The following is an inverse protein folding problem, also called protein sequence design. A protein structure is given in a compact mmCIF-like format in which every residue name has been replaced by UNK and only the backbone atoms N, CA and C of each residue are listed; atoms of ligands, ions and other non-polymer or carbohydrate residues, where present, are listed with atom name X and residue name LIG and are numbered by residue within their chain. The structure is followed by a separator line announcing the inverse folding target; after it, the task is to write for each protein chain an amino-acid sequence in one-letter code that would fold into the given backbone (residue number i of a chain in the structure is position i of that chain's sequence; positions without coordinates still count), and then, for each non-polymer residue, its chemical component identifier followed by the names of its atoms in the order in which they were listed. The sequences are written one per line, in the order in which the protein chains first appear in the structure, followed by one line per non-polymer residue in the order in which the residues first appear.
data_IF_053702986772
#
_entry.id   IF_053702986772
#
_cell.length_a   1.000
_cell.length_b   1.000
_cell.length_c   1.000
_cell.angle_alpha   90.00
_cell.angle_beta   90.00
_cell.angle_gamma   90.00
#
_symmetry.space_group_name_H-M   'P 1'
#
loop_
_entity.id
_entity.type
_entity.pdbx_description
1 polymer ?
#
# COMPACT_ATOMS: atom_id res chain seq x y z
N UNK A 1 10.89 15.87 -6.83
CA UNK A 1 11.06 14.49 -8.04
C UNK A 1 12.74 14.71 -7.89
N UNK A 2 13.04 13.61 -8.02
CA UNK A 2 15.12 13.50 -8.57
C UNK A 2 14.87 13.75 -9.71
N UNK A 3 15.77 13.98 -10.49
CA UNK A 3 16.15 14.25 -11.87
C UNK A 3 16.73 12.89 -12.56
N UNK A 4 16.33 12.83 -13.64
CA UNK A 4 16.63 11.45 -14.04
C UNK A 4 17.97 10.40 -13.84
N UNK A 5 18.98 11.16 -13.73
CA UNK A 5 20.17 10.84 -13.64
C UNK A 5 20.50 10.61 -12.16
N UNK A 6 19.80 11.33 -11.47
CA UNK A 6 19.53 11.25 -9.82
C UNK A 6 19.28 10.25 -9.63
N UNK A 7 18.30 9.28 -10.33
CA UNK A 7 17.09 8.25 -9.93
C UNK A 7 18.26 7.05 -9.88
N UNK A 8 18.09 5.88 -9.14
CA UNK A 8 18.27 4.76 -8.87
C UNK A 8 18.60 3.27 -10.24
N UNK A 9 19.56 3.36 -10.13
CA UNK A 9 19.70 2.10 -11.94
C UNK A 9 19.25 1.68 -12.26
N UNK A 10 18.46 0.92 -11.13
CA UNK A 10 16.91 -0.05 -11.27
C UNK A 10 15.94 0.54 -11.91
N UNK A 11 15.81 2.06 -12.00
CA UNK A 11 14.87 2.46 -12.35
C UNK A 11 15.04 3.51 -13.46
N UNK A 12 15.98 3.88 -13.64
CA UNK A 12 16.78 4.23 -15.03
C UNK A 12 16.51 3.60 -16.24
N UNK A 13 15.24 3.17 -16.59
CA UNK A 13 15.25 1.91 -17.78
C UNK A 13 14.66 2.52 -18.59
N UNK A 14 14.93 2.32 -20.10
CA UNK A 14 13.87 3.07 -21.26
C UNK A 14 12.22 3.11 -21.21
N UNK A 15 12.13 1.87 -20.32
CA UNK A 15 10.37 1.69 -20.27
C UNK A 15 9.93 2.33 -19.16
N UNK A 16 10.80 2.93 -18.48
CA UNK A 16 10.26 4.03 -17.28
C UNK A 16 10.46 5.43 -17.48
N UNK A 17 11.03 5.62 -18.13
CA UNK A 17 11.48 6.80 -18.96
C UNK A 17 10.20 8.05 -19.50
N UNK A 18 9.15 7.33 -20.14
CA UNK A 18 7.92 8.10 -20.65
C UNK A 18 6.80 8.52 -19.57
N UNK A 19 7.26 7.60 -18.60
CA UNK A 19 6.47 7.64 -17.42
C UNK A 19 7.13 8.76 -16.36
N UNK A 20 8.14 8.89 -16.58
CA UNK A 20 9.00 9.38 -15.29
C UNK A 20 8.59 10.94 -16.16
N UNK A 21 9.13 11.26 -17.94
CA UNK A 21 8.88 12.85 -18.47
C UNK A 21 6.97 13.19 -17.89
N UNK A 22 6.17 12.49 -17.82
CA UNK A 22 4.77 12.79 -17.73
C UNK A 22 4.69 13.04 -16.45
N UNK A 23 5.09 12.74 -15.21
CA UNK A 23 5.04 12.59 -14.08
C UNK A 23 5.75 13.73 -13.65
N UNK A 24 7.56 14.15 -13.77
CA UNK A 24 7.79 15.08 -14.10
C UNK A 24 7.55 16.46 -14.66
N UNK A 25 7.19 16.59 -15.53
CA UNK A 25 5.70 17.42 -15.82
C UNK A 25 5.37 18.10 -15.14
N UNK A 26 4.41 17.53 -14.38
CA UNK A 26 3.10 17.94 -13.90
C UNK A 26 3.66 18.46 -11.58
N UNK A 27 4.99 19.34 -12.09
CA UNK A 27 5.38 19.50 -11.04
C UNK A 27 4.50 20.52 -9.98
N UNK A 28 3.55 21.38 -10.19
CA UNK A 28 2.55 21.91 -9.33
C UNK A 28 1.31 20.51 -8.85
N UNK A 29 1.18 19.59 -9.65
CA UNK A 29 0.06 18.40 -8.64
C UNK A 29 0.83 17.59 -8.01
N UNK A 30 2.62 17.32 -7.96
CA UNK A 30 3.12 16.87 -6.99
C UNK A 30 3.75 17.77 -5.54
N UNK A 31 3.59 19.09 -5.75
CA UNK A 31 3.48 19.62 -4.37
C UNK A 31 2.24 19.73 -3.89
N UNK A 32 1.34 20.03 -4.54
CA UNK A 32 -0.13 20.30 -3.90
C UNK A 32 -0.48 18.81 -3.48
N UNK A 33 -0.37 17.68 -4.06
CA UNK A 33 -0.28 16.25 -3.34
C UNK A 33 0.72 16.24 -2.27
N UNK A 34 1.90 16.61 -1.83
CA UNK A 34 2.48 16.66 -0.75
C UNK A 34 2.03 17.79 0.34
N UNK A 35 1.46 18.68 -0.08
CA UNK A 35 0.77 19.51 0.84
C UNK A 35 -0.47 19.16 1.51
N UNK A 36 -1.32 18.68 0.57
CA UNK A 36 -2.15 17.96 1.05
C UNK A 36 -2.22 16.47 1.84
N UNK A 37 -1.18 15.67 1.40
CA UNK A 37 -0.58 14.33 2.04
C UNK A 37 -0.18 15.16 3.99
N UNK A 38 0.48 15.81 4.01
CA UNK A 38 1.11 16.73 4.94
C UNK A 38 0.08 16.82 5.99
N UNK A 39 -1.16 17.93 5.55
CA UNK A 39 -2.11 18.77 6.01
C UNK A 39 -3.56 17.47 6.75
N UNK A 40 -3.95 16.52 5.82
CA UNK A 40 -4.57 15.40 6.05
C UNK A 40 -4.10 14.49 7.19
N UNK A 41 -2.84 14.39 7.12
CA UNK A 41 -1.95 13.10 8.08
C UNK A 41 -2.11 13.64 9.24
N UNK A 42 -1.59 14.69 9.59
CA UNK A 42 -1.35 15.79 10.97
C UNK A 42 -3.09 16.05 11.51
N UNK A 43 -3.80 16.16 10.47
CA UNK A 43 -5.08 16.63 10.98
C UNK A 43 -6.01 15.14 11.68
N UNK A 44 -5.67 13.93 10.76
CA UNK A 44 -6.40 12.71 11.18
C UNK A 44 -5.64 11.80 12.33
N UNK A 45 -4.26 12.11 12.30
CA UNK A 45 -3.81 11.90 13.68
C UNK A 45 -4.19 12.33 14.47
N UNK A 46 -3.96 13.91 14.65
CA UNK A 46 -4.75 14.37 16.07
C UNK A 46 -6.59 14.24 16.13
N UNK A 47 -7.13 14.17 15.23
CA UNK A 47 -8.79 13.67 15.19
C UNK A 47 -8.96 12.43 15.50
N UNK A 48 -7.50 11.48 15.21
CA UNK A 48 -8.21 10.07 15.70
C UNK A 48 -7.49 9.29 16.70
N UNK A 49 -6.84 10.22 17.24
CA UNK A 49 -5.61 9.96 18.62
C UNK A 49 -6.61 9.23 19.78
N UNK A 50 -8.24 9.56 20.46
CA UNK A 50 -8.41 8.89 21.01
C UNK A 50 -9.20 7.65 20.40
N UNK A 51 -9.20 7.36 19.00
CA UNK A 51 -9.17 6.23 18.62
C UNK A 51 -7.89 4.85 18.61
N UNK A 52 -6.90 5.45 18.73
CA UNK A 52 -5.65 5.53 18.70
C UNK A 52 -4.69 4.77 20.04
N UNK A 53 -5.46 5.21 20.88
CA UNK A 53 -5.83 5.21 22.68
C UNK A 53 -6.01 3.43 22.52
N UNK A 54 -7.91 3.83 22.31
CA UNK A 54 -8.58 2.69 22.66
C UNK A 54 -8.16 1.60 22.19
N UNK A 55 -7.66 1.53 20.76
CA UNK A 55 -7.54 0.31 20.12
C UNK A 55 -6.09 -0.47 21.12
N UNK A 56 -5.05 0.97 21.24
CA UNK A 56 -3.61 0.10 21.63
C UNK A 56 -4.12 -0.73 22.97
N UNK A 57 -4.89 0.05 23.95
CA UNK A 57 -5.37 -0.74 24.83
C UNK A 57 -6.04 -1.62 24.29
N UNK A 58 -7.07 -1.92 23.63
CA UNK A 58 -7.62 -3.32 23.23
C UNK A 58 -6.76 -4.56 22.57
N UNK A 59 -5.75 -4.13 21.76
CA UNK A 59 -5.18 -5.14 21.02
C UNK A 59 -4.23 -5.59 22.03
N UNK A 60 -3.91 -5.01 23.27
CA UNK A 60 -2.79 -5.01 24.53
C UNK A 60 -3.71 -6.15 25.47
N UNK A 61 -5.14 -6.35 25.24
CA UNK A 61 -5.77 -6.97 26.20
C UNK A 61 -5.86 -8.49 25.47
N UNK A 62 -6.34 -7.91 24.03
CA UNK A 62 -6.27 -9.77 23.43
C UNK A 62 -5.35 -10.52 23.02
N UNK A 63 -4.16 -9.60 22.95
CA UNK A 63 -3.13 -10.99 22.57
C UNK A 63 -1.95 -10.07 23.29
N UNK A 64 -1.18 -10.80 23.45
CA UNK A 64 0.71 -10.56 23.86
C UNK A 64 1.45 -10.23 22.91
N UNK A 65 2.21 -9.19 23.25
CA UNK A 65 3.34 -8.57 21.93
C UNK A 65 2.93 -6.90 22.00
N UNK A 66 3.82 -6.26 20.70
CA UNK A 66 3.75 -4.70 20.59
C UNK A 66 2.44 -4.26 20.08
N UNK A 67 1.49 -2.93 20.33
CA UNK A 67 0.77 -2.50 19.67
C UNK A 67 0.61 -2.37 18.44
N UNK A 68 1.99 -1.75 18.03
CA UNK A 68 2.48 -1.60 16.20
C UNK A 68 3.12 -2.75 15.49
N UNK A 69 2.55 -3.58 14.58
CA UNK A 69 3.44 -4.24 13.62
C UNK A 69 4.31 -3.52 12.78
N UNK A 70 5.18 -3.82 11.99
CA UNK A 70 6.17 -3.30 11.27
C UNK A 70 6.74 -3.79 10.33
N UNK A 71 6.56 -3.87 8.89
CA UNK A 71 6.86 -4.66 7.74
C UNK A 71 7.42 -4.03 6.94
N UNK A 72 8.65 -4.55 6.48
CA UNK A 72 9.56 -3.97 5.07
C UNK A 72 8.74 -3.81 3.96
N UNK A 73 8.64 -3.15 3.27
CA UNK A 73 8.01 -2.45 1.76
C UNK A 73 8.91 -1.84 1.06
N UNK A 74 8.30 -1.60 -0.14
CA UNK A 74 9.47 -1.33 -0.75
C UNK A 74 8.34 0.16 -1.35
N UNK A 75 9.06 1.42 -1.58
CA UNK A 75 8.18 2.88 -1.81
C UNK A 75 9.12 3.60 -2.80
N UNK A 76 8.96 4.77 -3.19
CA UNK A 76 9.87 5.64 -4.21
C UNK A 76 11.20 5.23 -4.18
N UNK A 77 11.42 5.39 -5.49
CA UNK A 77 12.49 5.24 -5.60
C UNK A 77 13.61 3.74 -5.02
N UNK A 78 12.71 2.62 -5.29
CA UNK A 78 12.85 1.22 -5.30
C UNK A 78 13.64 1.61 -3.13
N UNK A 79 13.16 1.98 -2.34
CA UNK A 79 13.28 2.37 -1.32
C UNK A 79 13.13 1.56 -0.20
N UNK A 80 13.57 0.97 0.37
CA UNK A 80 12.73 0.25 1.98
C UNK A 80 12.14 0.92 2.74
N UNK A 81 11.19 0.93 3.43
CA UNK A 81 10.59 1.24 4.77
C UNK A 81 9.80 0.53 5.69
N UNK A 82 9.37 0.80 6.36
CA UNK A 82 8.76 -0.21 7.26
C UNK A 82 7.24 0.52 7.58
N UNK A 83 6.40 0.04 6.95
CA UNK A 83 5.39 0.15 7.10
C UNK A 83 4.17 -0.13 8.10
N UNK A 84 3.62 0.57 9.09
CA UNK A 84 3.24 1.08 10.29
C UNK A 84 1.62 0.47 9.89
N UNK A 85 1.22 -0.70 10.89
CA UNK A 85 0.26 -1.43 11.35
C UNK A 85 -0.24 -1.53 12.51
N UNK A 86 -1.48 -1.19 13.23
CA UNK A 86 -2.14 -1.91 14.21
C UNK A 86 -1.90 -3.58 14.43
N UNK A 87 -1.73 -3.94 15.47
CA UNK A 87 -0.87 -5.76 15.08
C UNK A 87 -2.67 -6.20 15.35
N UNK A 88 -2.25 -7.30 14.02
CA UNK A 88 -4.48 -7.99 13.92
C UNK A 88 -3.81 -9.20 13.75
N UNK A 89 -2.64 -9.42 13.90
CA UNK A 89 -1.74 -10.72 14.45
C UNK A 89 -1.74 -11.47 15.42
N UNK A 90 -1.51 -12.51 16.16
CA UNK A 90 -0.21 -13.43 16.89
C UNK A 90 1.11 -12.91 16.43
N UNK A 91 1.77 -12.99 17.49
CA UNK A 91 3.51 -12.99 17.12
C UNK A 91 3.47 -13.92 16.49
N UNK A 92 4.90 -13.24 15.91
CA UNK A 92 5.62 -14.30 14.85
C UNK A 92 4.71 -15.06 13.37
N UNK A 93 3.65 -14.47 13.41
CA UNK A 93 2.98 -14.88 11.88
C UNK A 93 3.64 -14.74 11.07
N UNK A 94 4.50 -14.00 9.97
CA UNK A 94 5.23 -13.85 9.16
C UNK A 94 5.65 -14.79 9.41
N UNK A 95 6.21 -15.58 10.06
CA UNK A 95 7.30 -17.27 10.19
C UNK A 95 6.62 -18.47 10.07
N UNK A 96 5.00 -18.06 10.16
CA UNK A 96 4.26 -19.13 10.34
C UNK A 96 3.10 -19.36 8.73
N UNK A 97 3.50 -19.02 7.51
CA UNK A 97 2.59 -18.82 6.76
C UNK A 97 2.64 -17.75 5.59
N UNK A 98 2.02 -18.22 4.52
CA UNK A 98 2.34 -16.61 3.47
C UNK A 98 2.30 -15.54 4.04
N UNK A 99 3.11 -14.70 3.19
CA UNK A 99 2.74 -12.88 3.44
C UNK A 99 1.60 -12.89 2.85
N UNK A 100 0.97 -13.13 2.28
CA UNK A 100 -0.26 -12.47 1.62
C UNK A 100 -1.33 -13.74 2.76
N UNK A 101 -2.67 -12.97 2.95
CA UNK A 101 -3.46 -13.77 4.16
C UNK A 101 -4.36 -13.63 3.29
N UNK A 102 -5.34 -15.13 3.90
CA UNK A 102 -6.03 -15.44 3.25
C UNK A 102 -7.44 -15.33 3.95
N UNK A 103 -9.03 -15.45 3.30
CA UNK A 103 -10.41 -15.49 4.67
C UNK A 103 -10.31 -15.29 5.65
N UNK A 104 -9.69 -16.63 5.89
CA UNK A 104 -9.68 -17.77 7.27
C UNK A 104 -8.63 -17.52 8.30
N UNK A 105 -7.57 -16.85 8.13
CA UNK A 105 -6.36 -16.82 8.29
C UNK A 105 -6.64 -17.52 9.77
N UNK A 106 -6.23 -18.37 10.27
CA UNK A 106 -6.05 -18.89 12.01
C UNK A 106 -5.43 -18.26 13.09
N UNK A 107 -4.16 -17.43 12.50
CA UNK A 107 -3.27 -16.25 13.11
C UNK A 107 -3.87 -14.76 13.59
N UNK A 108 -5.27 -14.39 12.80
CA UNK A 108 -5.59 -13.10 13.07
C UNK A 108 -6.52 -13.49 14.45
N UNK A 109 -6.43 -12.20 15.48
CA UNK A 109 -6.60 -12.13 16.44
C UNK A 109 -8.32 -11.64 16.54
N UNK A 110 -9.09 -12.08 17.38
CA UNK A 110 -10.72 -11.63 17.25
C UNK A 110 -10.57 -10.28 17.27
N UNK A 111 -9.50 -9.16 18.16
CA UNK A 111 -9.89 -8.12 18.08
C UNK A 111 -9.51 -7.42 16.65
N UNK A 112 -7.96 -8.10 16.18
CA UNK A 112 -7.75 -8.33 14.40
C UNK A 112 -8.51 -8.52 13.73
N UNK A 113 -9.92 -9.11 13.87
CA UNK A 113 -10.78 -9.45 12.76
C UNK A 113 -11.54 -8.35 12.91
N UNK A 114 -11.96 -7.42 13.66
CA UNK A 114 -12.86 -6.31 14.20
C UNK A 114 -11.98 -4.96 13.03
N UNK A 115 -10.87 -4.93 14.02
CA UNK A 115 -9.69 -3.72 13.42
C UNK A 115 -9.52 -3.97 11.86
N UNK A 116 -9.29 -5.12 10.98
CA UNK A 116 -8.85 -5.09 9.93
C UNK A 116 -10.69 -5.27 8.67
N UNK A 117 -11.84 -5.42 9.34
CA UNK A 117 -12.77 -5.72 8.36
C UNK A 117 -13.53 -4.26 8.02
N UNK A 118 -12.62 -3.29 9.13
CA UNK A 118 -13.37 -1.96 9.02
C UNK A 118 -11.80 -0.80 8.79
N UNK A 119 -11.26 -1.30 8.42
CA UNK A 119 -9.81 -0.88 7.70
C UNK A 119 -8.84 0.02 9.02
N UNK A 120 -9.39 0.01 10.11
CA UNK A 120 -8.59 0.67 11.11
C UNK A 120 -7.36 0.06 11.60
N UNK A 121 -6.70 -1.25 10.66
CA UNK A 121 -5.10 -1.36 10.95
C UNK A 121 -4.26 -0.88 10.44
N UNK A 122 -5.02 -0.01 9.63
CA UNK A 122 -3.84 1.10 8.63
C UNK A 122 -3.74 2.33 8.97
N UNK A 123 -4.54 2.96 10.09
CA UNK A 123 -4.30 4.45 10.92
C UNK A 123 -3.05 4.76 10.97
N UNK A 124 -2.16 3.58 11.58
CA UNK A 124 -0.48 3.88 12.07
C UNK A 124 -0.06 3.99 10.51
N UNK A 125 -0.53 4.24 9.33
CA UNK A 125 0.68 4.57 8.09
C UNK A 125 0.35 6.50 8.04
N UNK A 126 -0.28 6.76 8.21
CA UNK A 126 -0.34 8.17 8.47
C UNK A 126 1.02 8.73 9.08
N UNK A 127 1.41 7.89 9.67
CA UNK A 127 3.07 8.25 10.22
C UNK A 127 3.91 8.23 9.04
N UNK A 128 3.56 6.92 8.27
CA UNK A 128 4.73 7.01 7.19
C UNK A 128 4.61 7.93 6.20
N UNK A 129 3.19 8.57 5.99
CA UNK A 129 2.64 9.44 5.09
C UNK A 129 3.46 11.17 5.56
N UNK A 130 3.75 11.07 6.68
CA UNK A 130 4.24 12.43 7.52
C UNK A 130 5.81 12.57 7.17
N UNK A 131 6.22 11.02 7.45
CA UNK A 131 7.71 10.78 7.17
C UNK A 131 8.39 11.27 5.31
N UNK A 132 7.10 11.01 4.65
CA UNK A 132 6.99 11.29 2.94
C UNK A 132 7.73 9.78 2.54
N UNK A 133 7.39 8.36 4.09
CA UNK A 133 7.62 7.14 2.96
C UNK A 133 6.27 6.99 2.32
N UNK A 134 5.23 7.52 2.66
CA UNK A 134 3.79 7.27 1.66
C UNK A 134 3.08 8.20 1.60
N UNK A 135 2.08 7.90 0.62
CA UNK A 135 0.72 8.95 0.52
C UNK A 135 -0.19 8.42 0.72
N UNK A 136 -1.68 9.17 0.67
CA UNK A 136 -2.58 9.12 0.63
C UNK A 136 -2.92 7.80 -0.69
N UNK A 137 -2.58 8.54 -1.46
CA UNK A 137 -2.81 7.63 -3.04
C UNK A 137 -1.70 7.65 -3.85
N UNK A 138 -1.42 6.34 -4.07
CA UNK A 138 -0.07 6.14 -4.71
C UNK A 138 -0.21 4.24 -5.29
N UNK A 139 0.57 3.65 -5.67
CA UNK A 139 1.02 2.45 -5.72
C UNK A 139 0.93 1.71 -4.31
N UNK A 140 0.12 0.39 -4.12
CA UNK A 140 0.16 0.12 -3.00
C UNK A 140 1.55 -0.67 -2.76
N UNK A 141 2.32 -0.48 -1.78
CA UNK A 141 3.36 -1.00 -1.29
C UNK A 141 3.92 -2.41 -1.11
N UNK A 142 4.18 -3.04 -1.99
CA UNK A 142 4.33 -4.39 -2.03
C UNK A 142 5.58 -4.22 -1.11
N UNK A 143 5.95 -5.95 -0.97
CA UNK A 143 6.92 -6.69 -0.07
C UNK A 143 8.23 -6.75 -1.03
N UNK A 144 9.80 -6.68 -0.77
CA UNK A 144 10.75 -6.69 -1.41
C UNK A 144 11.16 -8.30 -2.57
N UNK A 145 10.39 -9.48 -1.91
CA UNK A 145 10.09 -10.29 -2.75
C UNK A 145 9.40 -9.93 -4.09
N UNK A 146 8.06 -9.17 -3.82
CA UNK A 146 7.71 -9.48 -4.79
C UNK A 146 7.79 -8.15 -6.28
N UNK A 147 8.47 -6.82 -5.04
CA UNK A 147 8.82 -5.78 -6.34
C UNK A 147 10.23 -6.51 -7.49
N UNK A 148 10.98 -7.52 -6.51
CA UNK A 148 12.51 -8.23 -7.29
C UNK A 148 11.78 -8.91 -8.86
N UNK A 149 10.42 -8.97 -8.32
CA UNK A 149 9.43 -9.97 -10.06
C UNK A 149 8.89 -8.98 -10.80
N UNK A 150 9.51 -7.38 -10.61
CA UNK A 150 8.67 -6.20 -11.80
C UNK A 150 9.38 -6.41 -13.02
N UNK A 151 8.75 -6.14 -14.16
CA UNK A 151 8.83 -6.03 -14.76
C UNK A 151 9.56 -4.68 -15.25
N UNK A 152 10.60 -4.25 -16.27
CA UNK A 152 11.16 -3.23 -16.58
C UNK A 152 9.86 -1.99 -16.07
N UNK A 153 9.01 -2.03 -17.22
CA UNK A 153 7.93 -1.00 -17.36
C UNK A 153 6.97 -0.77 -15.96
N UNK A 154 7.01 -2.31 -14.91
CA UNK A 154 6.49 -1.99 -13.56
C UNK A 154 7.40 -1.25 -12.85
N UNK A 155 8.20 -1.46 -12.58
CA UNK A 155 9.68 -0.31 -12.28
C UNK A 155 8.78 1.36 -12.22
N UNK A 156 8.20 1.67 -13.25
CA UNK A 156 7.65 3.00 -12.82
C UNK A 156 6.86 3.25 -11.95
N UNK A 157 5.49 2.29 -11.54
CA UNK A 157 5.55 2.42 -10.23
C UNK A 157 5.85 3.10 -9.27
N UNK A 158 7.34 3.04 -8.97
CA UNK A 158 7.84 3.48 -8.23
C UNK A 158 8.46 5.10 -8.34
N UNK A 159 8.04 5.34 -9.47
CA UNK A 159 8.36 6.65 -9.31
C UNK A 159 7.76 7.81 -8.28
N UNK A 160 6.76 7.61 -7.52
CA UNK A 160 5.98 8.06 -6.85
C UNK A 160 5.68 7.50 -5.40
N UNK A 161 5.77 7.68 -4.38
CA UNK A 161 5.71 7.46 -3.31
C UNK A 161 3.96 6.19 -2.97
N UNK A 162 4.78 5.16 -2.18
CA UNK A 162 3.38 4.32 -2.20
C UNK A 162 2.31 5.07 -1.25
N UNK A 163 1.10 4.40 -1.91
CA UNK A 163 -0.20 5.09 -1.43
C UNK A 163 -1.01 4.23 -0.20
N UNK A 164 -1.51 4.90 0.98
CA UNK A 164 -2.81 4.31 1.26
C UNK A 164 -3.62 3.47 0.62
N UNK A 165 -4.07 4.06 -0.14
CA UNK A 165 -4.66 3.28 -1.38
C UNK A 165 -4.58 3.93 -2.89
N UNK A 166 -5.19 3.30 -3.58
CA UNK A 166 -4.79 3.20 -5.32
C UNK A 166 -6.01 2.93 -5.60
N UNK A 167 -5.85 3.38 -7.46
CA UNK A 167 -6.59 2.80 -8.01
C UNK A 167 -6.84 1.34 -8.31
N UNK A 168 -5.55 0.63 -8.41
CA UNK A 168 -5.80 -0.74 -8.28
C UNK A 168 -6.73 -1.78 -7.20
N UNK A 169 -6.69 -0.88 -6.00
CA UNK A 169 -7.43 -0.85 -4.73
C UNK A 169 -8.68 -0.55 -5.09
N UNK A 170 -9.03 -0.24 -5.60
CA UNK A 170 -10.87 0.33 -6.12
C UNK A 170 -11.18 -0.63 -7.36
N UNK A 171 -10.35 -0.66 -8.47
CA UNK A 171 -11.13 -1.16 -9.67
C UNK A 171 -10.43 -2.78 -9.36
N UNK A 172 -9.68 -3.06 -8.97
CA UNK A 172 -9.32 -4.65 -8.87
C UNK A 172 -9.51 -5.35 -7.31
N UNK A 173 -11.04 -6.07 -7.12
CA UNK A 173 -11.42 -6.10 -5.62
C UNK A 173 -11.31 -7.72 -5.55
N UNK A 174 -11.28 -8.75 -6.73
CA UNK A 174 -11.71 -9.79 -7.17
C UNK A 174 -10.19 -10.75 -6.52
N UNK A 175 -9.52 -10.21 -6.03
CA UNK A 175 -7.79 -10.55 -5.44
C UNK A 175 -7.74 -12.07 -4.44
N UNK A 176 -8.57 -12.02 -3.41
CA UNK A 176 -8.54 -13.19 -2.86
C UNK A 176 -9.75 -14.45 -3.46
N UNK A 177 -10.50 -14.35 -4.38
CA UNK A 177 -11.09 -15.13 -5.55
C UNK A 177 -10.46 -15.60 -6.27
N UNK A 178 -9.16 -14.79 -7.10
CA UNK A 178 -8.57 -15.37 -8.08
C UNK A 178 -7.11 -15.94 -6.71
N UNK A 179 -6.89 -15.90 -5.75
CA UNK A 179 -5.89 -16.38 -5.41
C UNK A 179 -6.61 -17.99 -4.78
N UNK A 180 -7.93 -17.66 -4.13
CA UNK A 180 -8.35 -19.13 -3.88
C UNK A 180 -8.86 -20.19 -5.58
N UNK A 181 -9.04 -19.58 -6.68
CA UNK A 181 -9.18 -21.00 -7.55
C UNK A 181 -7.99 -21.01 -8.11
N UNK A 182 -6.73 -20.30 -8.05
CA UNK A 182 -5.50 -20.67 -8.37
C UNK A 182 -5.26 -21.81 -7.45
N UNK A 183 -5.11 -21.67 -6.47
CA UNK A 183 -4.59 -22.46 -5.41
C UNK A 183 -5.21 -24.27 -5.27
N UNK A 184 -6.64 -23.97 -5.49
CA UNK A 184 -7.38 -25.07 -5.97
C UNK A 184 -6.89 -25.81 -7.27
N UNK A 185 -6.36 -25.52 -8.27
CA UNK A 185 -5.41 -25.70 -9.29
C UNK A 185 -4.41 -26.14 -9.17
N UNK A 186 -3.52 -26.39 -7.63
CA UNK A 186 -2.57 -26.57 -7.11
C UNK A 186 -1.15 -25.61 -7.38
N UNK A 187 -1.83 -24.12 -7.86
CA UNK A 187 -0.86 -23.38 -7.79
C UNK A 187 -0.29 -22.87 -5.90
N UNK A 188 1.07 -22.16 -5.36
CA UNK A 188 0.91 -21.88 -4.42
C UNK A 188 -0.19 -20.55 -3.85
N UNK A 189 0.46 -19.85 -2.76
CA UNK A 189 -0.06 -18.52 -2.85
C UNK A 189 0.92 -17.48 -3.83
N UNK A 190 2.01 -17.45 -3.54
CA UNK A 190 3.06 -16.93 -3.67
C UNK A 190 2.86 -16.49 -5.53
N UNK A 191 2.74 -17.89 -5.84
CA UNK A 191 2.36 -18.00 -7.76
C UNK A 191 1.61 -17.52 -8.29
N UNK A 192 0.31 -17.67 -7.81
CA UNK A 192 -0.99 -17.29 -7.76
C UNK A 192 -0.79 -15.64 -8.07
N UNK A 193 -0.07 -14.77 -6.31
CA UNK A 193 0.07 -13.28 -6.41
C UNK A 193 0.55 -12.64 -7.63
N UNK A 194 1.65 -13.53 -8.10
CA UNK A 194 2.93 -13.16 -8.88
C UNK A 194 2.51 -13.12 -10.58
N UNK A 195 1.50 -14.26 -10.72
CA UNK A 195 1.43 -14.41 -12.11
C UNK A 195 -0.19 -14.19 -12.78
N UNK A 196 -1.29 -14.19 -11.53
CA UNK A 196 -2.24 -13.59 -12.25
C UNK A 196 -2.61 -12.64 -11.22
N UNK A 197 -2.63 -12.08 -10.29
CA UNK A 197 -3.01 -10.84 -9.16
C UNK A 197 -1.87 -9.36 -9.92
N UNK A 198 -0.53 -9.58 -9.54
CA UNK A 198 0.60 -8.67 -9.78
C UNK A 198 0.12 -7.98 -11.22
N UNK A 199 -0.19 -8.62 -12.07
CA UNK A 199 0.16 -7.88 -13.28
C UNK A 199 -1.01 -7.43 -13.90
N UNK A 200 -2.40 -7.75 -12.93
CA UNK A 200 -3.55 -6.88 -13.43
C UNK A 200 -3.29 -5.91 -12.55
N UNK A 201 -3.01 -5.78 -11.26
CA UNK A 201 -2.69 -4.60 -10.17
C UNK A 201 -1.65 -3.52 -10.81
N UNK A 202 -0.33 -3.77 -11.64
CA UNK A 202 0.14 -3.23 -12.50
C UNK A 202 -0.46 -2.53 -13.38
N UNK A 203 -1.27 -2.94 -14.17
CA UNK A 203 -2.17 -2.51 -15.34
C UNK A 203 -3.05 -1.11 -14.59
N UNK A 204 -3.42 -1.28 -13.97
CA UNK A 204 -3.96 -0.01 -12.62
C UNK A 204 -3.00 0.66 -12.21
N UNK A 205 -1.85 0.51 -11.77
CA UNK A 205 -1.12 1.40 -11.17
C UNK A 205 -0.34 2.38 -12.38
N UNK A 206 0.13 1.79 -13.30
CA UNK A 206 0.41 2.15 -14.75
C UNK A 206 -0.61 3.49 -15.09
N UNK A 207 -1.90 2.99 -15.08
CA UNK A 207 -2.70 3.54 -15.74
C UNK A 207 -2.72 4.55 -14.90
N UNK A 208 -2.56 4.96 -14.04
CA UNK A 208 -2.81 5.98 -12.48
C UNK A 208 -1.89 7.30 -12.56
N UNK A 209 -0.28 6.50 -13.11
CA UNK A 209 0.69 7.31 -13.90
C UNK A 209 0.66 7.99 -14.64
N UNK A 210 0.25 7.61 -15.63
CA UNK A 210 -0.22 8.06 -17.27
C UNK A 210 -1.27 9.39 -16.92
N UNK A 211 -2.13 9.24 -16.28
CA UNK A 211 -3.21 9.94 -15.91
C UNK A 211 -2.81 10.50 -14.38
N UNK A 212 -1.85 11.27 -13.92
CA UNK A 212 -1.40 11.27 -12.68
C UNK A 212 -1.56 13.13 -12.36
N UNK A 213 -2.80 13.32 -11.68
CA UNK A 213 -2.77 14.68 -11.73
C UNK A 213 -3.15 14.72 -10.29
N UNK A 214 -3.07 15.82 -9.67
CA UNK A 214 -4.03 16.41 -7.99
C UNK A 214 -4.94 15.70 -7.75
N UNK A 215 -6.31 16.53 -8.82
CA UNK A 215 -7.84 16.15 -9.03
C UNK A 215 -7.93 14.69 -8.62
N UNK A 216 -7.36 13.78 -9.73
CA UNK A 216 -7.07 12.45 -9.86
C UNK A 216 -6.98 11.88 -8.67
N UNK A 217 -6.30 12.32 -7.70
CA UNK A 217 -5.99 11.68 -6.37
C UNK A 217 -7.04 12.27 -5.29
N UNK A 218 -7.39 13.43 -5.29
CA UNK A 218 -9.21 13.57 -4.83
C UNK A 218 -9.88 12.73 -4.84
N UNK A 219 -10.26 12.51 -6.07
CA UNK A 219 -10.98 11.60 -6.62
C UNK A 219 -11.19 10.03 -6.25
N UNK A 220 -9.81 9.45 -6.36
CA UNK A 220 -9.30 8.42 -5.48
C UNK A 220 -9.38 8.17 -4.32
N UNK A 221 -9.20 9.26 -3.38
CA UNK A 221 -9.50 9.39 -2.02
C UNK A 221 -11.03 9.18 -1.89
N UNK A 222 -11.73 10.15 -2.77
CA UNK A 222 -13.62 9.99 -2.70
C UNK A 222 -14.00 8.63 -2.44
N UNK A 223 -13.63 7.93 -4.03
CA UNK A 223 -14.01 6.89 -4.37
C UNK A 223 -13.24 5.53 -3.27
N UNK A 224 -12.28 5.46 -2.52
CA UNK A 224 -12.24 4.60 -1.40
C UNK A 224 -12.93 5.07 -0.60
N UNK A 225 -13.26 6.18 -0.01
CA UNK A 225 -14.00 6.29 1.17
C UNK A 225 -15.60 5.64 0.95
N UNK A 226 -15.84 6.06 -0.31
CA UNK A 226 -17.76 5.00 -0.84
C UNK A 226 -17.35 3.64 -0.87
N UNK A 227 -16.07 3.06 -1.09
CA UNK A 227 -15.86 1.63 -1.29
C UNK A 227 -15.92 1.05 0.19
N UNK A 228 -15.46 1.96 1.34
CA UNK A 228 -15.31 0.88 2.41
C UNK A 228 -16.56 1.13 3.04
N UNK A 229 -17.79 2.37 3.15
CA UNK A 229 -18.69 2.48 3.57
C UNK A 229 -19.79 1.70 2.94
N UNK A 230 -19.47 0.44 1.56
CA UNK A 230 -20.31 -0.42 0.96
C UNK A 230 -20.23 -1.45 2.04
#
# INVERSE_FOLDING_TARGET
MLKWDELPQEIQLSEVKPYYQLVSGRKGSLILKRCLDLFLALFLLVLTSPVFLILSIWIKLDSKGPVIYKQVRVTQYNRHFKIWKFRTMVTDADKKGSLVTSANDSRITKVGNFIRRVRLDELPQLVNVLKGEMSFVGTRPEVPRYTEQYSPEMMATLLLPAGITSLASIKYKDEDAIISQMTAKGMTVDQAYVERVLPEKMHYNLAYLRDFNFFGDIKIMFQTVFEVLK
#
